data_IF_850299513030
#
_entry.id   IF_850299513030
#
_cell.length_a   1.000
_cell.length_b   1.000
_cell.length_c   1.000
_cell.angle_alpha   90.00
_cell.angle_beta   90.00
_cell.angle_gamma   90.00
#
_symmetry.space_group_name_H-M   'P 1'
#
loop_
_entity.id
_entity.type
_entity.pdbx_description
1 polymer ?
#
# COMPACT_ATOMS: atom_id res chain seq x y z
N UNK A 1 -1.25 -7.06 -18.41
CA UNK A 1 -1.34 -7.54 -17.51
C UNK A 1 -1.70 -9.03 -17.62
N UNK A 2 -1.70 -9.83 -16.80
CA UNK A 2 -1.84 -11.57 -17.17
C UNK A 2 -3.03 -11.06 -16.68
N UNK A 3 -4.00 -12.70 -17.32
CA UNK A 3 -5.64 -12.37 -17.07
C UNK A 3 -5.73 -12.80 -15.55
N UNK A 4 -4.88 -13.43 -15.20
CA UNK A 4 -5.27 -13.84 -13.90
C UNK A 4 -5.06 -12.33 -12.77
N UNK A 5 -4.21 -11.49 -13.03
CA UNK A 5 -3.96 -10.60 -12.33
C UNK A 5 -5.40 -9.36 -12.84
N UNK A 6 -5.86 -9.65 -13.77
CA UNK A 6 -7.21 -8.85 -14.31
C UNK A 6 -8.36 -9.85 -13.16
N UNK A 7 -8.43 -10.48 -13.76
CA UNK A 7 -9.36 -11.64 -12.93
C UNK A 7 -9.47 -11.04 -11.06
N UNK A 8 -8.38 -11.07 -10.61
CA UNK A 8 -7.75 -10.40 -9.53
C UNK A 8 -8.62 -9.47 -8.73
N UNK A 9 -7.82 -8.36 -9.70
CA UNK A 9 -8.61 -7.07 -9.67
C UNK A 9 -10.25 -7.29 -9.78
N UNK A 10 -11.34 -8.19 -10.70
CA UNK A 10 -12.27 -7.86 -10.94
C UNK A 10 -12.94 -8.71 -9.26
N UNK A 11 -12.55 -8.91 -9.01
CA UNK A 11 -13.06 -10.02 -7.66
C UNK A 11 -12.66 -9.31 -6.56
N UNK A 12 -11.56 -8.44 -6.32
CA UNK A 12 -11.23 -7.36 -5.59
C UNK A 12 -11.88 -5.98 -5.29
N UNK A 13 -12.43 -5.17 -7.00
CA UNK A 13 -13.38 -4.19 -7.12
C UNK A 13 -14.72 -4.33 -6.39
N UNK A 14 -15.33 -5.60 -7.20
CA UNK A 14 -16.70 -6.15 -6.76
C UNK A 14 -16.67 -6.37 -5.29
N UNK A 15 -15.51 -7.08 -4.32
CA UNK A 15 -15.64 -6.92 -2.69
C UNK A 15 -15.53 -5.13 -2.23
N UNK A 16 -14.78 -4.51 -2.54
CA UNK A 16 -14.42 -3.12 -2.52
C UNK A 16 -15.91 -2.99 -2.28
N UNK A 17 -16.74 -2.51 -3.48
CA UNK A 17 -17.82 -1.60 -3.72
C UNK A 17 -19.33 -2.17 -3.00
N UNK A 18 -18.88 -3.67 -2.87
CA UNK A 18 -19.99 -4.16 -2.31
C UNK A 18 -20.75 -4.22 -1.08
N UNK A 19 -19.37 -3.43 -0.36
CA UNK A 19 -19.44 -3.43 1.37
C UNK A 19 -19.02 -1.91 1.46
N UNK A 20 -19.65 -1.28 2.47
CA UNK A 20 -18.72 -0.07 3.05
C UNK A 20 -16.83 -0.26 3.48
N UNK A 21 -16.72 0.98 3.68
CA UNK A 21 -15.36 0.70 4.35
C UNK A 21 -15.26 1.19 6.10
N UNK A 22 -15.44 -0.15 6.60
CA UNK A 22 -15.64 -0.91 7.65
C UNK A 22 -14.09 -1.24 8.35
N UNK A 23 -12.78 -0.99 9.45
CA UNK A 23 -11.62 -1.57 9.10
C UNK A 23 -11.76 -2.87 9.21
N UNK A 24 -12.59 -3.59 9.19
CA UNK A 24 -12.92 -5.08 9.02
C UNK A 24 -12.93 -5.27 7.30
N UNK A 25 -13.54 -4.47 6.77
CA UNK A 25 -13.58 -4.25 5.02
C UNK A 25 -12.48 -3.94 4.78
N UNK A 26 -11.73 -3.71 5.23
CA UNK A 26 -10.81 -2.87 4.22
C UNK A 26 -9.28 -3.96 4.88
N UNK A 27 -9.51 -4.54 5.81
CA UNK A 27 -8.60 -5.79 5.83
C UNK A 27 -8.61 -6.96 4.91
N UNK A 28 -10.10 -7.02 5.30
CA UNK A 28 -10.17 -8.25 3.83
C UNK A 28 -9.72 -8.01 2.32
N UNK A 29 -9.96 -6.61 2.35
CA UNK A 29 -9.07 -5.96 0.78
C UNK A 29 -7.89 -6.16 0.71
N UNK A 30 -7.15 -5.56 1.56
CA UNK A 30 -5.82 -5.92 2.22
C UNK A 30 -4.88 -7.04 1.82
N UNK A 31 -5.63 -7.76 2.42
CA UNK A 31 -5.56 -9.53 2.50
C UNK A 31 -5.51 -10.13 0.90
N UNK A 32 -6.64 -9.45 0.40
CA UNK A 32 -6.98 -10.19 -1.17
C UNK A 32 -5.82 -9.54 -1.86
N UNK A 33 -5.29 -8.31 -1.69
CA UNK A 33 -4.43 -7.52 -2.40
C UNK A 33 -3.41 -8.66 -2.27
N UNK A 34 -2.84 -8.79 -1.16
CA UNK A 34 -1.57 -9.73 -1.01
C UNK A 34 -1.50 -10.95 -1.21
N UNK A 35 -2.76 -11.38 -1.34
CA UNK A 35 -2.88 -13.05 -1.39
C UNK A 35 -2.51 -13.23 -3.38
N UNK A 36 -3.03 -12.22 -3.72
CA UNK A 36 -3.20 -12.45 -5.37
C UNK A 36 -1.96 -12.40 -6.11
N UNK A 37 -1.04 -11.95 -5.35
CA UNK A 37 0.71 -11.85 -5.69
C UNK A 37 1.47 -12.48 -4.90
N UNK A 38 1.13 -12.76 -3.82
CA UNK A 38 1.83 -13.68 -2.84
C UNK A 38 3.09 -12.62 -1.99
N UNK A 39 2.51 -11.35 -1.76
CA UNK A 39 3.47 -10.31 -0.80
C UNK A 39 3.40 -10.83 0.27
N UNK A 40 4.81 -10.19 1.28
CA UNK A 40 5.15 -10.31 2.60
C UNK A 40 4.27 -9.64 3.07
N UNK A 41 3.13 -8.57 3.14
CA UNK A 41 2.78 -7.65 3.97
C UNK A 41 2.26 -6.32 3.21
N UNK A 42 0.75 -6.04 2.92
CA UNK A 42 0.31 -5.21 2.47
C UNK A 42 -0.68 -4.43 3.18
N UNK A 43 -0.10 -2.80 3.77
CA UNK A 43 -1.16 -2.11 4.17
C UNK A 43 -1.37 -0.59 4.09
N UNK A 44 -2.36 -0.17 4.71
CA UNK A 44 -2.89 1.18 4.02
C UNK A 44 -2.29 2.05 5.52
N UNK A 45 -1.98 2.96 5.24
CA UNK A 45 -1.71 4.60 5.86
C UNK A 45 -2.95 5.19 5.49
N UNK A 46 -3.74 6.28 5.76
CA UNK A 46 -4.10 7.18 5.78
C UNK A 46 -3.65 8.71 6.10
N UNK A 47 -3.55 9.62 5.28
CA UNK A 47 -3.20 11.36 6.00
C UNK A 47 -4.03 11.77 6.99
N UNK A 48 -3.76 12.11 8.46
CA UNK A 48 -4.28 12.54 9.17
C UNK A 48 -3.52 13.54 9.58
N UNK A 49 -3.76 15.22 9.67
CA UNK A 49 -2.84 16.09 9.59
C UNK A 49 -1.71 16.02 9.30
N UNK A 50 -0.59 15.84 10.01
CA UNK A 50 0.68 16.00 9.34
C UNK A 50 1.19 14.70 9.56
N UNK A 51 0.85 13.21 10.02
CA UNK A 51 0.81 12.36 10.32
C UNK A 51 0.65 11.21 9.39
N UNK A 52 1.09 10.30 8.54
CA UNK A 52 0.69 9.33 8.26
C UNK A 52 0.39 8.12 9.11
N UNK A 53 -1.31 7.49 9.06
CA UNK A 53 -1.38 6.68 10.58
C UNK A 53 -1.93 5.53 9.53
N UNK A 54 -1.61 4.27 10.52
CA UNK A 54 -2.32 2.76 9.94
C UNK A 54 -3.31 2.99 10.06
N UNK A 55 -4.45 2.45 8.96
CA UNK A 55 -5.82 2.08 8.54
C UNK A 55 -6.00 0.53 8.89
N UNK A 56 -4.93 -0.23 8.10
CA UNK A 56 -5.03 -1.64 8.23
C UNK A 56 -3.75 -2.53 7.96
N UNK A 57 -3.19 -3.17 8.01
CA UNK A 57 -1.95 -4.44 7.19
C UNK A 57 -3.13 -5.96 7.74
N UNK A 58 -1.97 -6.50 6.71
CA UNK A 58 -1.99 -7.88 6.30
C UNK A 58 -1.61 -8.58 7.75
N UNK A 59 -2.00 -9.74 8.32
CA UNK A 59 -1.19 -10.90 9.71
C UNK A 59 -1.42 -10.12 10.39
N UNK A 60 -0.98 -10.66 11.89
CA UNK A 60 -1.13 -10.46 13.09
C UNK A 60 0.03 -9.30 13.43
N UNK A 61 0.68 -9.02 12.52
CA UNK A 61 1.59 -7.85 13.32
C UNK A 61 2.14 -6.61 12.57
N UNK A 62 1.75 -5.51 13.69
CA UNK A 62 2.19 -4.61 13.61
C UNK A 62 2.87 -3.79 12.78
N UNK A 63 3.13 -3.04 11.84
CA UNK A 63 4.00 -2.16 11.26
C UNK A 63 4.61 -1.44 12.87
N UNK A 64 6.01 -1.22 12.68
CA UNK A 64 6.73 -0.63 14.09
C UNK A 64 6.50 0.53 14.19
N UNK A 65 5.99 1.79 13.08
CA UNK A 65 5.82 2.75 13.53
C UNK A 65 4.14 3.02 12.86
N UNK A 66 3.27 2.56 13.41
CA UNK A 66 2.07 2.66 13.03
C UNK A 66 1.18 4.44 12.65
N UNK A 67 2.19 5.53 13.12
CA UNK A 67 2.24 6.68 13.14
C UNK A 67 3.03 7.18 12.74
N UNK A 68 3.04 8.50 12.12
CA UNK A 68 4.67 8.80 11.61
C UNK A 68 4.56 10.28 10.44
N UNK A 69 5.28 11.45 10.67
CA UNK A 69 5.02 12.42 10.22
C UNK A 69 5.19 12.44 8.63
N UNK A 70 4.27 12.87 8.18
CA UNK A 70 4.54 13.15 6.74
C UNK A 70 5.54 13.67 6.29
N UNK A 71 7.04 14.16 6.89
CA UNK A 71 8.05 14.23 5.93
C UNK A 71 9.05 12.86 6.62
N UNK A 72 8.79 11.90 6.72
CA UNK A 72 9.42 10.84 7.18
C UNK A 72 9.66 9.75 6.12
N UNK A 73 10.40 8.91 5.93
CA UNK A 73 9.91 7.72 5.38
C UNK A 73 9.53 7.48 3.73
N UNK A 74 9.47 6.54 3.07
CA UNK A 74 9.56 6.13 1.81
C UNK A 74 8.03 7.32 1.32
N UNK A 75 6.99 7.28 2.37
CA UNK A 75 5.65 7.50 2.33
C UNK A 75 5.65 8.82 1.90
N UNK A 76 7.20 9.55 2.56
CA UNK A 76 7.08 10.84 2.74
C UNK A 76 7.42 11.45 0.61
N UNK A 77 7.82 10.60 0.52
CA UNK A 77 8.93 10.75 -0.68
C UNK A 77 7.75 10.28 -2.29
N UNK A 78 6.61 9.37 -1.61
CA UNK A 78 5.77 9.59 -2.58
C UNK A 78 4.75 10.59 -2.70
N UNK A 79 4.20 11.04 -1.19
CA UNK A 79 3.42 12.43 -1.10
C UNK A 79 4.17 12.97 -1.94
N UNK A 80 5.36 13.57 -1.83
CA UNK A 80 6.18 14.48 -2.57
C UNK A 80 5.76 14.52 -3.63
N UNK A 81 6.47 13.29 -4.71
CA UNK A 81 6.58 13.28 -6.02
C UNK A 81 5.13 12.76 -6.59
N UNK A 82 3.77 12.80 -5.77
CA UNK A 82 3.16 11.93 -5.93
C UNK A 82 2.92 10.56 -7.00
N UNK A 83 4.04 10.35 -6.81
CA UNK A 83 3.93 8.85 -7.75
C UNK A 83 4.65 7.88 -6.89
N UNK A 84 4.44 6.77 -7.36
CA UNK A 84 4.79 5.06 -6.85
C UNK A 84 6.35 5.26 -6.54
N UNK A 85 6.71 4.73 -5.39
CA UNK A 85 7.69 4.70 -5.09
C UNK A 85 8.10 3.40 -4.74
N UNK A 86 9.47 2.78 -5.88
CA UNK A 86 9.95 1.10 -6.00
C UNK A 86 11.28 1.55 -5.54
N UNK A 87 11.42 0.73 -3.96
CA UNK A 87 12.64 0.62 -3.51
C UNK A 87 13.20 -1.09 -3.69
N UNK A 88 13.93 -1.31 -4.49
CA UNK A 88 14.44 -2.60 -4.45
C UNK A 88 15.42 -3.23 -3.55
N UNK A 89 16.09 -2.47 -2.69
CA UNK A 89 16.95 -2.80 -1.54
C UNK A 89 16.73 -1.56 -0.68
N UNK A 90 16.01 -1.70 0.73
CA UNK A 90 15.69 -0.48 1.60
C UNK A 90 16.97 -0.16 2.45
N UNK A 91 18.01 -1.19 2.42
CA UNK A 91 19.13 -1.04 3.32
C UNK A 91 19.76 -0.22 2.63
N UNK A 92 19.76 0.34 0.89
CA UNK A 92 21.06 0.98 0.69
C UNK A 92 19.71 2.32 0.54
N UNK A 93 18.58 2.86 0.94
CA UNK A 93 18.13 3.48 0.75
C UNK A 93 17.78 4.27 2.46
N UNK A 94 18.53 5.89 2.28
CA UNK A 94 18.27 6.67 3.71
C UNK A 94 17.12 7.26 3.81
N UNK A 95 16.14 6.84 3.23
CA UNK A 95 14.91 7.40 3.27
C UNK A 95 13.75 6.52 4.29
N UNK A 96 14.58 5.43 3.66
CA UNK A 96 13.63 4.18 4.44
C UNK A 96 13.71 4.30 6.04
N UNK A 97 12.21 4.31 6.63
CA UNK A 97 11.58 4.36 7.61
C UNK A 97 11.28 2.81 7.95
N UNK A 98 12.24 1.79 8.64
CA UNK A 98 11.48 0.19 8.70
C UNK A 98 10.47 -0.06 9.54
N UNK A 99 9.64 -0.53 8.70
CA UNK A 99 8.47 -1.25 9.08
C UNK A 99 8.34 -3.00 9.40
N UNK A 100 9.25 -3.32 9.24
CA UNK A 100 9.92 -4.48 10.02
C UNK A 100 10.77 -4.71 9.35
N UNK A 101 12.07 -5.10 10.78
CA UNK A 101 13.27 -5.88 10.24
C UNK A 101 13.70 -6.35 9.01
N UNK A 102 12.88 -7.41 8.91
CA UNK A 102 13.00 -8.19 7.59
C UNK A 102 12.82 -7.83 6.18
N UNK A 103 12.34 -6.87 6.24
CA UNK A 103 11.63 -5.95 5.02
C UNK A 103 13.01 -5.81 4.19
N UNK A 104 13.23 -6.02 2.87
CA UNK A 104 14.36 -5.77 1.87
C UNK A 104 14.25 -4.88 0.89
N UNK A 105 12.67 -5.07 0.17
CA UNK A 105 12.21 -4.31 -0.74
C UNK A 105 10.48 -3.59 -0.61
N UNK A 106 10.34 -3.01 -1.14
CA UNK A 106 9.21 -2.21 -0.66
C UNK A 106 8.56 -0.96 -2.35
N UNK A 107 7.18 -1.14 -1.78
CA UNK A 107 6.79 -0.16 -2.86
C UNK A 107 5.56 0.11 -2.60
N UNK A 108 5.45 1.65 -2.30
CA UNK A 108 4.43 2.81 -1.93
C UNK A 108 3.66 3.44 -2.91
N UNK A 109 2.14 3.11 -2.80
CA UNK A 109 1.56 3.57 -4.04
C UNK A 109 0.31 4.64 -3.29
N UNK A 110 0.61 6.41 -3.61
CA UNK A 110 -0.16 7.17 -3.36
C UNK A 110 -1.67 6.73 -3.91
N UNK A 111 -2.61 7.05 -2.89
CA UNK A 111 -4.02 6.78 -2.98
C UNK A 111 -4.52 8.05 -3.11
N UNK A 112 -5.39 8.65 -4.44
CA UNK A 112 -6.06 9.53 -4.70
C UNK A 112 -7.50 9.71 -4.50
N UNK A 113 -8.22 11.36 -4.50
CA UNK A 113 -9.27 11.34 -4.57
C UNK A 113 -9.67 11.65 -6.17
N UNK A 114 -10.68 12.21 -6.14
CA UNK A 114 -11.34 12.68 -7.68
C UNK A 114 -10.44 14.32 -8.01
N UNK A 115 -10.33 14.67 -6.86
CA UNK A 115 -9.92 16.15 -7.34
C UNK A 115 -8.15 16.05 -6.71
N UNK A 116 -7.64 14.43 -6.96
CA UNK A 116 -6.59 14.80 -7.19
C UNK A 116 -5.34 14.46 -5.63
N UNK A 117 -6.21 14.67 -4.86
CA UNK A 117 -5.32 14.91 -3.35
C UNK A 117 -4.80 13.77 -2.72
N UNK A 118 -3.92 13.84 -2.47
CA UNK A 118 -2.92 12.46 -1.82
C UNK A 118 -3.77 12.36 -0.53
N UNK A 119 -4.85 10.72 -0.19
CA UNK A 119 -5.59 10.88 1.12
C UNK A 119 -4.57 9.73 1.51
N UNK A 120 -3.75 8.72 1.17
CA UNK A 120 -3.13 7.75 2.03
C UNK A 120 -2.16 7.14 0.92
N UNK A 121 -1.81 6.25 1.40
CA UNK A 121 -0.56 5.38 0.76
C UNK A 121 -1.04 3.53 0.88
N UNK A 122 -0.87 2.98 0.10
CA UNK A 122 -0.60 1.64 -0.18
C UNK A 122 0.85 1.74 -0.25
N UNK A 123 1.25 0.57 0.98
CA UNK A 123 2.48 -0.06 1.19
C UNK A 123 2.75 -1.77 0.82
N UNK A 124 3.22 -2.15 -0.08
CA UNK A 124 3.40 -3.52 0.21
C UNK A 124 5.15 -3.33 0.16
N UNK A 125 6.09 -4.81 0.95
CA UNK A 125 6.78 -4.96 1.42
C UNK A 125 7.26 -6.86 0.90
N UNK A 126 8.72 -6.40 1.13
CA UNK A 126 8.64 -8.26 0.78
C UNK A 126 10.06 -7.98 1.33
N UNK A 127 10.38 -9.74 1.69
CA UNK A 127 11.90 -10.08 2.28
C UNK A 127 12.62 -10.00 1.54
N UNK A 128 12.47 -10.61 -0.26
CA UNK A 128 13.28 -10.31 -0.81
C UNK A 128 13.60 -9.62 -1.56
N UNK A 129 14.72 -8.76 -2.00
CA UNK A 129 15.64 -7.76 -2.65
C UNK A 129 14.61 -7.74 -4.16
N UNK A 130 14.69 -6.76 -4.49
CA UNK A 130 13.93 -6.34 -6.09
C UNK A 130 12.32 -7.58 -6.52
N UNK A 131 11.78 -7.16 -5.30
CA UNK A 131 10.18 -8.06 -5.66
C UNK A 131 9.50 -7.68 -6.27
N UNK A 132 9.33 -5.97 -6.48
CA UNK A 132 8.18 -5.16 -7.17
C UNK A 132 8.84 -5.36 -8.59
N UNK A 133 8.16 -5.44 -9.51
CA UNK A 133 8.34 -5.52 -11.03
C UNK A 133 7.08 -4.31 -11.52
N UNK A 134 7.08 -4.31 -13.08
CA UNK A 134 6.00 -3.42 -13.66
C UNK A 134 4.44 -3.86 -13.58
N UNK A 135 4.68 -5.07 -13.40
CA UNK A 135 3.13 -5.65 -13.33
C UNK A 135 2.64 -5.68 -12.18
N UNK A 136 3.94 -5.30 -10.74
CA UNK A 136 3.07 -5.20 -9.08
C UNK A 136 2.58 -4.14 -9.40
N UNK A 137 3.61 -3.16 -10.00
CA UNK A 137 3.46 -1.57 -9.92
C UNK A 137 1.59 -1.63 -10.38
N UNK A 138 1.76 -1.87 -11.21
CA UNK A 138 0.17 -2.02 -12.35
C UNK A 138 -0.88 -2.32 -11.65
N UNK A 139 -0.63 -3.43 -10.80
CA UNK A 139 -1.61 -4.42 -9.90
C UNK A 139 -2.35 -3.19 -8.89
N UNK A 140 -0.84 -2.61 -8.19
CA UNK A 140 -0.97 -2.44 -7.17
C UNK A 140 -1.45 -0.63 -6.79
N UNK A 141 -1.20 -0.12 -8.59
CA UNK A 141 -1.87 1.17 -8.70
C UNK A 141 -3.47 1.10 -9.03
N UNK A 142 -3.72 0.09 -9.50
CA UNK A 142 -5.30 -0.11 -9.93
C UNK A 142 -5.90 -0.81 -8.64
N UNK A 143 -5.34 -1.62 -7.85
CA UNK A 143 -6.03 -2.35 -6.54
C UNK A 143 -5.85 -0.90 -5.52
N UNK A 144 -5.31 0.23 -5.13
CA UNK A 144 -5.43 1.19 -5.01
C UNK A 144 -6.36 2.03 -5.34
N UNK A 145 -6.75 2.27 -6.40
CA UNK A 145 -7.72 3.08 -6.99
C UNK A 145 -9.37 2.13 -6.58
N UNK A 146 -9.05 0.83 -6.54
CA UNK A 146 -10.60 0.49 -6.23
C UNK A 146 -10.87 0.37 -4.70
N UNK A 147 -9.75 1.14 -3.96
CA UNK A 147 -9.99 1.35 -2.40
C UNK A 147 -10.25 2.84 -1.48
N UNK A 148 -9.33 3.88 -2.57
CA UNK A 148 -9.43 4.65 -2.30
C UNK A 148 -10.12 6.16 -1.59
N UNK A 149 -11.69 5.34 -1.98
CA UNK A 149 -12.69 5.74 -1.78
C UNK A 149 -13.22 5.61 -0.23
N UNK A 150 -12.42 4.86 0.23
CA UNK A 150 -12.27 4.51 1.95
C UNK A 150 -11.45 5.30 3.20
N UNK A 151 -10.85 6.72 2.12
CA UNK A 151 -9.63 7.35 2.91
C UNK A 151 -10.78 8.84 2.73
N UNK A 152 -10.88 9.40 3.85
CA UNK A 152 -11.42 10.65 3.61
C UNK A 152 -11.15 10.84 4.93
#
# INVERSE_FOLDING_TARGET
MKDETCKNLQEIGAFALAGGCTAKRIKQVVEMIRAARNYRWVGIYKIERKDFVIVTGTGDEPPAYPRFPITQGLCAAALESRKPVVVGDVRKDARYLPTFHTTRSEIIIPMVNESKHVLGMLDAESEKPNAFKNEDRQFLERAAGLIAHCLH
#
